data_IF_188440496852
#
_entry.id   IF_188440496852
#
_cell.length_a   1.000
_cell.length_b   1.000
_cell.length_c   1.000
_cell.angle_alpha   90.00
_cell.angle_beta   90.00
_cell.angle_gamma   90.00
#
_symmetry.space_group_name_H-M   'P 1'
#
loop_
_entity.id
_entity.type
_entity.pdbx_description
1 polymer ?
#
# COMPACT_ATOMS: atom_id res chain seq x y z
N UNK A 1 11.59 16.83 22.73
CA UNK A 1 11.30 17.07 21.47
C UNK A 1 9.92 16.40 20.46
N UNK A 2 9.25 17.39 20.16
CA UNK A 2 7.81 17.29 19.96
C UNK A 2 7.38 15.92 18.78
N UNK A 3 6.29 15.31 18.71
CA UNK A 3 4.98 15.36 17.76
C UNK A 3 5.58 14.50 15.90
N UNK A 4 5.73 13.00 16.38
CA UNK A 4 5.31 12.70 14.92
C UNK A 4 4.39 11.50 15.11
N UNK A 5 3.41 12.63 14.86
CA UNK A 5 1.44 12.01 14.60
C UNK A 5 1.87 10.73 13.46
N UNK A 6 2.20 9.62 14.35
CA UNK A 6 1.85 8.09 13.81
C UNK A 6 0.18 8.19 13.88
N UNK A 7 -0.48 8.76 12.71
CA UNK A 7 -2.03 8.58 12.44
C UNK A 7 -2.14 7.44 11.77
N UNK A 8 -2.48 6.24 12.68
CA UNK A 8 -3.06 4.55 12.27
C UNK A 8 -4.00 4.85 11.60
N UNK A 9 -4.44 4.44 10.51
CA UNK A 9 -5.60 4.37 9.11
C UNK A 9 -5.94 2.91 9.19
N UNK A 10 -6.73 2.77 10.11
CA UNK A 10 -8.20 1.28 9.38
C UNK A 10 -8.01 0.70 8.11
N UNK A 11 -7.84 -0.43 7.69
CA UNK A 11 -8.11 -0.63 6.44
C UNK A 11 -9.75 -0.16 5.86
N UNK A 12 -10.20 -0.24 6.91
CA UNK A 12 -11.85 0.34 6.41
C UNK A 12 -11.71 1.42 5.82
N UNK A 13 -10.51 2.79 6.23
CA UNK A 13 -11.09 3.83 6.41
C UNK A 13 -9.98 4.44 4.91
N UNK A 14 -9.64 3.41 4.39
CA UNK A 14 -8.44 3.75 3.47
C UNK A 14 -9.25 2.76 1.91
N UNK A 15 -8.96 3.52 0.93
CA UNK A 15 -9.66 3.31 -0.32
C UNK A 15 -8.39 3.41 -1.21
N UNK A 16 -7.89 1.92 -1.92
CA UNK A 16 -6.82 1.43 -2.98
C UNK A 16 -7.42 2.37 -4.29
N UNK A 17 -6.74 3.54 -4.70
CA UNK A 17 -7.29 4.22 -6.44
C UNK A 17 -6.64 3.50 -7.46
N UNK A 18 -5.19 3.10 -6.89
CA UNK A 18 -4.30 2.73 -8.18
C UNK A 18 -3.32 1.35 -7.56
N UNK A 19 -3.10 0.86 -8.25
CA UNK A 19 -1.52 0.04 -7.89
C UNK A 19 -0.75 -0.32 -8.62
N UNK A 20 0.62 -0.09 -8.71
CA UNK A 20 1.75 -0.10 -9.92
C UNK A 20 2.81 -1.11 -9.76
N UNK A 21 3.07 -2.28 -10.00
CA UNK A 21 4.04 -3.64 -9.86
C UNK A 21 5.17 -2.74 -10.70
N UNK A 22 6.42 -2.91 -9.76
CA UNK A 22 7.69 -2.39 -10.47
C UNK A 22 8.34 -4.04 -10.46
N UNK A 23 8.92 -4.01 -11.59
CA UNK A 23 9.19 -5.16 -11.90
C UNK A 23 10.90 -4.73 -12.12
N UNK A 24 11.63 -4.74 -11.14
CA UNK A 24 13.19 -4.19 -11.46
C UNK A 24 14.31 -5.21 -12.13
N UNK A 25 14.49 -4.45 -13.12
CA UNK A 25 15.54 -5.07 -14.41
C UNK A 25 16.15 -5.48 -13.96
N UNK A 26 16.96 -5.37 -12.73
CA UNK A 26 18.17 -6.41 -12.54
C UNK A 26 18.28 -7.84 -11.62
N UNK A 27 17.21 -7.57 -10.75
CA UNK A 27 17.00 -9.03 -9.74
C UNK A 27 15.50 -9.33 -9.79
N UNK A 28 15.21 -10.60 -9.96
CA UNK A 28 13.97 -10.92 -9.48
C UNK A 28 13.45 -11.14 -8.31
N UNK A 29 14.32 -10.31 -7.24
CA UNK A 29 14.30 -10.35 -6.10
C UNK A 29 14.17 -8.97 -5.32
N UNK A 30 13.93 -8.16 -6.30
CA UNK A 30 13.56 -6.22 -6.61
C UNK A 30 12.54 -6.33 -6.93
N UNK A 31 11.21 -7.31 -7.26
CA UNK A 31 9.76 -6.68 -6.95
C UNK A 31 9.42 -5.85 -6.32
N UNK A 32 8.59 -4.76 -6.71
CA UNK A 32 7.99 -4.22 -5.62
C UNK A 32 6.13 -3.27 -6.18
N UNK A 33 5.38 -3.70 -5.24
CA UNK A 33 4.23 -3.33 -5.79
C UNK A 33 4.20 -1.77 -4.95
N UNK A 34 3.66 -0.71 -5.71
CA UNK A 34 3.03 0.39 -4.97
C UNK A 34 1.74 0.70 -5.43
N UNK A 35 1.19 0.85 -3.95
CA UNK A 35 -0.26 0.63 -3.85
C UNK A 35 -0.85 2.40 -3.22
N UNK A 36 -1.72 3.05 -4.28
CA UNK A 36 -1.97 4.14 -4.09
C UNK A 36 -2.99 4.14 -3.33
N UNK A 37 -3.27 4.80 -2.07
CA UNK A 37 -4.62 5.13 -0.82
C UNK A 37 -4.72 6.28 -1.16
N UNK A 38 -6.17 6.48 -0.55
CA UNK A 38 -6.91 7.85 -0.53
C UNK A 38 -7.45 7.45 0.76
N UNK A 39 -7.28 7.75 1.89
CA UNK A 39 -8.58 8.30 3.08
C UNK A 39 -9.83 9.22 2.91
N UNK A 40 -11.06 8.83 3.42
CA UNK A 40 -11.68 9.74 3.56
C UNK A 40 -11.40 11.36 3.83
N UNK A 41 -10.33 11.11 4.85
CA UNK A 41 -9.85 12.86 5.09
C UNK A 41 -8.77 13.75 4.09
N UNK A 42 -8.99 13.13 2.51
CA UNK A 42 -8.65 13.42 2.06
C UNK A 42 -6.83 13.06 1.48
N UNK A 43 -6.29 12.92 2.48
CA UNK A 43 -5.12 12.26 2.83
C UNK A 43 -4.57 11.06 1.73
N UNK A 44 -3.58 11.61 1.00
CA UNK A 44 -3.02 10.14 -0.02
C UNK A 44 -2.14 9.78 0.52
N UNK A 45 -1.66 8.44 0.44
CA UNK A 45 -0.52 7.90 0.81
C UNK A 45 -0.26 6.67 -0.40
N UNK A 46 1.04 6.38 -0.02
CA UNK A 46 1.40 5.09 -0.99
C UNK A 46 2.30 4.23 0.12
N UNK A 47 1.42 2.90 -0.14
CA UNK A 47 2.04 1.84 0.38
C UNK A 47 3.19 1.22 -0.62
N UNK A 48 4.20 0.60 -0.18
CA UNK A 48 5.12 0.01 -1.14
C UNK A 48 5.29 -1.02 -0.62
N UNK A 49 5.15 -2.13 -1.33
CA UNK A 49 5.56 -3.77 -0.64
C UNK A 49 6.36 -4.06 -1.41
N UNK A 50 7.24 -5.15 -1.06
CA UNK A 50 8.28 -5.97 -1.34
C UNK A 50 7.44 -7.07 -2.51
N UNK A 51 7.51 -7.53 -3.76
CA UNK A 51 6.64 -8.68 -4.02
C UNK A 51 7.83 -9.58 -4.03
N UNK A 52 6.90 -10.92 -3.77
CA UNK A 52 8.01 -12.21 -3.66
C UNK A 52 8.05 -12.98 -2.90
N UNK A 53 9.58 -13.24 -1.97
CA UNK A 53 9.86 -13.91 -0.97
C UNK A 53 9.49 -12.83 0.50
N UNK A 54 9.52 -12.05 -0.22
CA UNK A 54 9.53 -10.61 1.26
C UNK A 54 7.94 -10.08 1.16
N UNK A 55 7.03 -10.56 0.24
CA UNK A 55 5.35 -10.27 0.52
C UNK A 55 5.37 -10.23 1.97
N UNK A 56 4.81 -9.22 2.55
CA UNK A 56 4.72 -8.94 3.82
C UNK A 56 3.11 -9.49 4.15
N UNK A 57 3.23 -10.80 4.62
CA UNK A 57 1.89 -11.46 4.67
C UNK A 57 0.75 -10.50 5.37
N UNK A 58 1.21 -10.20 6.29
CA UNK A 58 0.57 -8.86 6.79
C UNK A 58 -0.09 -7.59 6.48
N UNK A 59 0.69 -7.03 5.46
CA UNK A 59 0.04 -6.65 4.04
C UNK A 59 -0.53 -6.89 3.25
N UNK A 60 -0.37 -7.87 2.70
CA UNK A 60 -1.18 -8.65 2.00
C UNK A 60 -2.70 -9.16 2.78
N UNK A 61 -2.91 -9.35 3.95
CA UNK A 61 -4.05 -9.59 4.64
C UNK A 61 -4.73 -7.85 5.17
N UNK A 62 -3.93 -7.25 5.10
CA UNK A 62 -4.22 -5.89 5.14
C UNK A 62 -5.25 -5.19 3.71
N UNK A 63 -4.34 -5.46 2.74
CA UNK A 63 -4.89 -4.87 1.50
C UNK A 63 -6.26 -6.37 1.14
N UNK A 64 -6.41 -6.90 1.53
CA UNK A 64 -7.67 -8.26 1.12
C UNK A 64 -8.82 -7.26 2.06
N UNK A 65 -8.20 -6.66 3.19
CA UNK A 65 -9.78 -5.80 4.22
C UNK A 65 -9.89 -4.55 3.64
N UNK A 66 -8.89 -4.00 2.58
CA UNK A 66 -9.25 -2.42 2.14
C UNK A 66 -10.11 -2.93 0.95
N UNK A 67 -11.00 -1.62 1.16
CA UNK A 67 -11.64 -1.30 -0.40
C UNK A 67 -11.22 -1.19 -1.38
N UNK A 68 -10.62 -1.56 -2.65
CA UNK A 68 -10.45 -1.82 -3.93
C UNK A 68 -11.00 -0.85 -4.88
N UNK A 69 -10.98 0.02 -4.72
CA UNK A 69 -11.71 1.31 -5.91
C UNK A 69 -10.87 1.55 -6.79
N UNK A 70 -10.73 0.31 -7.95
CA UNK A 70 -9.84 0.67 -8.94
C UNK A 70 -10.83 1.26 -9.89
N UNK A 71 -10.85 2.64 -10.24
CA UNK A 71 -11.15 3.31 -11.27
C UNK A 71 -10.97 2.76 -12.95
N UNK A 72 -11.67 1.96 -13.27
CA UNK A 72 -11.73 1.44 -14.41
C UNK A 72 -11.83 2.32 -15.39
#
# INVERSE_FOLDING_TARGET
>A
MCGRNRKTFKPEELSIREHHRFEGISDPDDESVVYAVETHDRLRGTIVDAYGIYANSELDAFLEKVNMQEER
#
